data_IF_948189080686
#
_entry.id   IF_948189080686
#
_cell.length_a   1.000
_cell.length_b   1.000
_cell.length_c   1.000
_cell.angle_alpha   90.00
_cell.angle_beta   90.00
_cell.angle_gamma   90.00
#
_symmetry.space_group_name_H-M   'P 1'
#
loop_
_entity.id
_entity.type
_entity.pdbx_description
1 polymer ?
#
# COMPACT_ATOMS: atom_id res chain seq x y z
N UNK A 1 -21.47 13.11 -4.35
CA UNK A 1 -20.99 12.85 -3.48
C UNK A 1 -22.19 12.14 -2.57
N UNK A 2 -21.49 10.52 -2.17
CA UNK A 2 -23.17 10.11 -1.16
C UNK A 2 -22.90 10.49 0.70
N UNK A 3 -23.18 10.85 1.01
CA UNK A 3 -23.47 11.22 2.74
C UNK A 3 -22.97 10.33 3.19
N UNK A 4 -23.41 9.07 3.20
CA UNK A 4 -22.79 7.95 3.78
C UNK A 4 -21.30 7.78 3.55
N UNK A 5 -20.96 7.90 2.53
CA UNK A 5 -19.42 7.30 1.84
C UNK A 5 -18.41 8.81 2.81
N UNK A 6 -18.70 9.74 2.76
CA UNK A 6 -17.66 10.68 3.88
C UNK A 6 -17.96 10.60 4.84
N UNK A 7 -19.42 10.23 5.59
CA UNK A 7 -19.17 9.90 7.33
C UNK A 7 -18.81 8.59 7.21
N UNK A 8 -18.39 7.81 6.62
CA UNK A 8 -17.91 6.10 6.83
C UNK A 8 -16.67 6.73 6.83
N UNK A 9 -16.17 7.08 6.03
CA UNK A 9 -14.55 7.55 5.77
C UNK A 9 -13.91 8.28 6.64
N UNK A 10 -14.70 9.30 7.10
CA UNK A 10 -13.92 10.68 7.96
C UNK A 10 -14.46 9.81 9.81
N UNK A 11 -15.89 9.19 9.74
CA UNK A 11 -15.96 8.26 11.31
C UNK A 11 -14.33 7.55 11.29
N UNK A 12 -14.63 6.58 10.33
CA UNK A 12 -13.19 5.73 10.31
C UNK A 12 -11.37 5.91 10.52
N UNK A 13 -12.00 6.75 10.02
CA UNK A 13 -10.56 7.98 9.50
C UNK A 13 -9.97 8.59 11.38
N UNK A 14 -11.16 8.86 11.79
CA UNK A 14 -11.24 9.33 13.51
C UNK A 14 -11.41 8.30 14.48
N UNK A 15 -11.79 7.39 14.27
CA UNK A 15 -11.84 6.00 14.75
C UNK A 15 -10.43 6.04 14.99
N UNK A 16 -9.48 5.69 13.98
CA UNK A 16 -8.12 4.80 14.04
C UNK A 16 -7.37 6.38 14.51
N UNK A 17 -7.78 7.54 14.30
CA UNK A 17 -6.77 8.60 14.83
C UNK A 17 -6.82 8.83 16.81
N UNK A 18 -7.78 8.48 16.90
CA UNK A 18 -8.48 8.88 18.46
C UNK A 18 -8.12 7.01 19.23
N UNK A 19 -7.89 5.71 18.57
CA UNK A 19 -7.44 4.52 18.54
C UNK A 19 -5.86 4.82 18.83
N UNK A 20 -5.30 5.39 17.83
CA UNK A 20 -3.82 5.52 18.44
C UNK A 20 -3.40 6.07 19.02
N UNK A 21 -4.17 7.40 19.17
CA UNK A 21 -3.92 8.17 20.48
C UNK A 21 -3.89 7.86 21.64
N UNK A 22 -5.30 7.44 21.89
CA UNK A 22 -5.03 6.46 23.10
C UNK A 22 -4.20 5.70 23.19
N UNK A 23 -3.73 4.77 22.98
CA UNK A 23 -2.93 3.64 22.95
C UNK A 23 -1.31 4.68 23.24
N UNK A 24 -0.81 5.42 22.30
CA UNK A 24 0.12 6.23 22.60
C UNK A 24 0.29 7.13 23.49
N UNK A 25 -0.68 7.84 23.91
CA UNK A 25 -0.88 8.97 25.33
C UNK A 25 0.03 8.72 26.41
N UNK A 26 0.00 7.43 26.72
CA UNK A 26 0.89 6.56 27.87
C UNK A 26 2.09 6.63 27.78
N UNK A 27 2.43 6.97 26.81
CA UNK A 27 4.51 6.70 26.35
C UNK A 27 5.24 7.97 26.52
N UNK A 28 6.23 7.38 26.70
CA UNK A 28 6.95 9.02 27.06
C UNK A 28 7.71 9.13 25.81
N UNK A 29 7.38 10.16 25.03
CA UNK A 29 7.79 10.91 23.96
C UNK A 29 8.97 11.97 24.30
N UNK A 30 9.57 11.99 25.63
CA UNK A 30 10.40 13.17 25.94
C UNK A 30 11.64 13.19 25.13
N UNK A 31 12.18 11.32 24.87
CA UNK A 31 13.59 11.03 24.94
C UNK A 31 13.50 10.74 23.55
N UNK A 32 14.81 11.39 22.39
CA UNK A 32 15.12 10.92 21.10
C UNK A 32 14.90 9.31 20.77
N UNK A 33 14.78 8.45 21.68
CA UNK A 33 14.77 7.43 21.54
C UNK A 33 12.88 6.88 22.01
N UNK A 34 12.76 7.23 22.63
CA UNK A 34 10.73 7.23 22.40
C UNK A 34 10.19 7.20 21.10
N UNK A 35 10.77 8.44 20.54
CA UNK A 35 9.79 9.15 19.54
C UNK A 35 10.99 8.41 17.94
N UNK A 36 11.86 8.32 18.41
CA UNK A 36 12.52 7.51 17.07
C UNK A 36 12.56 6.00 17.15
N UNK A 37 13.03 5.71 17.83
CA UNK A 37 12.81 3.93 18.31
C UNK A 37 11.95 3.29 18.96
N UNK A 38 10.60 3.60 19.31
CA UNK A 38 9.44 3.34 19.54
C UNK A 38 10.21 2.87 20.95
N UNK A 39 11.04 2.99 22.21
CA UNK A 39 11.49 2.58 23.01
C UNK A 39 11.45 1.06 23.13
N UNK A 40 11.66 0.40 21.94
CA UNK A 40 11.83 -1.05 21.69
C UNK A 40 10.51 -1.98 22.47
N UNK A 41 9.47 -1.32 23.03
CA UNK A 41 8.43 -2.02 23.29
C UNK A 41 7.25 -2.28 22.32
N UNK A 42 7.19 -2.27 21.11
CA UNK A 42 6.49 -2.86 20.11
C UNK A 42 6.61 -4.05 19.83
N UNK A 43 5.65 -4.92 20.08
CA UNK A 43 4.98 -6.13 19.91
C UNK A 43 5.39 -7.04 18.57
N UNK A 44 6.12 -7.97 18.51
CA UNK A 44 6.15 -8.66 17.01
C UNK A 44 4.87 -8.32 15.78
N UNK A 45 3.92 -8.73 16.30
CA UNK A 45 2.63 -8.58 15.49
C UNK A 45 2.04 -7.03 15.48
N UNK A 46 2.35 -6.02 15.69
CA UNK A 46 2.11 -4.37 15.70
C UNK A 46 3.56 -4.23 14.34
N UNK A 47 4.55 -4.63 14.65
CA UNK A 47 5.78 -4.65 13.66
C UNK A 47 5.98 -5.32 12.51
N UNK A 48 4.95 -6.37 12.46
CA UNK A 48 4.72 -7.41 11.38
C UNK A 48 3.92 -6.62 10.28
N UNK A 49 2.97 -6.25 11.09
CA UNK A 49 1.54 -5.69 10.65
C UNK A 49 1.89 -4.10 9.85
N UNK A 50 3.19 -3.24 10.27
CA UNK A 50 3.01 -2.10 9.80
C UNK A 50 4.31 -2.50 9.01
N UNK A 51 5.38 -3.28 8.94
CA UNK A 51 6.33 -3.76 7.98
C UNK A 51 5.05 -4.53 6.46
N UNK A 52 4.54 -4.88 6.50
CA UNK A 52 3.13 -5.29 5.53
C UNK A 52 2.34 -4.42 5.14
N UNK A 53 1.91 -3.32 5.93
CA UNK A 53 1.25 -2.08 5.40
C UNK A 53 1.78 -1.16 4.44
N UNK A 54 3.88 -0.83 5.17
CA UNK A 54 4.79 -0.37 4.59
C UNK A 54 5.09 -0.83 3.44
N UNK A 55 4.66 -2.31 2.87
CA UNK A 55 4.80 -2.78 1.92
C UNK A 55 3.62 -2.51 0.57
N UNK A 56 2.34 -2.54 1.59
CA UNK A 56 0.78 -2.46 0.93
C UNK A 56 0.24 -0.95 0.59
N UNK A 57 1.26 -0.60 -0.04
CA UNK A 57 0.99 1.26 -0.82
C UNK A 57 -0.39 1.60 -1.52
N UNK A 58 -0.93 2.38 -1.73
CA UNK A 58 -1.89 2.69 -2.64
C UNK A 58 -1.46 2.32 -4.12
N UNK A 59 -0.39 2.55 -4.66
CA UNK A 59 0.28 2.51 -6.01
C UNK A 59 0.48 0.72 -5.84
N UNK A 60 0.65 0.29 -4.83
CA UNK A 60 -0.20 -1.53 -5.02
C UNK A 60 -1.31 -1.28 -5.65
N UNK A 61 -1.82 -1.24 -4.70
CA UNK A 61 -3.46 -1.48 -4.57
C UNK A 61 -4.28 -1.16 -5.88
N UNK A 62 -3.45 0.10 -5.83
CA UNK A 62 -4.70 0.82 -7.25
C UNK A 62 -4.18 1.02 -8.39
N UNK A 63 -2.71 0.78 -8.52
CA UNK A 63 -1.36 0.78 -10.02
C UNK A 63 -1.48 -0.93 -10.04
N UNK A 64 -1.55 -2.14 -9.18
CA UNK A 64 -1.25 -3.08 -9.85
C UNK A 64 -2.44 -3.80 -10.14
N UNK A 65 -3.62 -3.17 -9.56
CA UNK A 65 -5.06 -3.76 -9.73
C UNK A 65 -5.67 -3.35 -11.39
N UNK A 66 -4.79 -2.23 -12.15
CA UNK A 66 -5.28 -1.68 -13.56
C UNK A 66 -3.59 -2.29 -14.04
N UNK A 67 -3.10 -2.70 -13.98
CA UNK A 67 -1.83 -3.37 -14.39
C UNK A 67 -2.75 -4.70 -14.79
N UNK A 68 -2.94 -5.58 -13.60
CA UNK A 68 -3.77 -7.08 -13.87
C UNK A 68 -4.70 -7.09 -14.56
N UNK A 69 -5.66 -5.86 -14.78
CA UNK A 69 -6.66 -5.68 -15.72
C UNK A 69 -5.94 -5.45 -17.21
N UNK A 70 -5.02 -4.67 -17.51
CA UNK A 70 -4.58 -4.86 -18.84
C UNK A 70 -3.81 -5.87 -19.28
N UNK A 71 -3.06 -6.70 -18.15
CA UNK A 71 -2.10 -7.59 -18.87
C UNK A 71 -2.30 -9.02 -18.46
N UNK A 72 -3.17 -9.04 -17.26
CA UNK A 72 -4.01 -10.21 -16.81
C UNK A 72 -2.66 -10.80 -15.42
N UNK A 73 -2.80 -12.34 -15.35
CA UNK A 73 -1.96 -12.63 -14.10
C UNK A 73 -0.51 -12.53 -14.14
N UNK A 74 0.01 -11.94 -15.42
CA UNK A 74 1.44 -11.59 -15.60
C UNK A 74 2.00 -10.85 -14.21
N UNK A 75 1.53 -9.63 -13.92
CA UNK A 75 2.07 -9.22 -12.84
C UNK A 75 1.92 -9.32 -11.32
N UNK A 76 1.37 -10.90 -11.02
CA UNK A 76 1.78 -11.62 -9.68
C UNK A 76 2.79 -11.73 -9.96
N UNK A 77 3.77 -12.58 -10.58
CA UNK A 77 5.41 -12.85 -10.88
C UNK A 77 5.80 -11.41 -10.46
N UNK A 78 5.48 -10.40 -10.09
CA UNK A 78 6.77 -9.19 -9.69
C UNK A 78 6.35 -9.73 -8.23
N UNK A 79 5.02 -10.16 -7.63
CA UNK A 79 5.14 -9.88 -5.85
C UNK A 79 5.64 -11.55 -5.67
N UNK A 80 5.15 -12.86 -6.32
CA UNK A 80 5.38 -14.07 -6.14
C UNK A 80 7.42 -14.50 -5.76
N UNK A 81 7.69 -13.49 -6.59
CA UNK A 81 9.45 -13.54 -6.44
C UNK A 81 10.27 -12.51 -5.64
N UNK A 82 9.60 -11.48 -5.18
CA UNK A 82 9.84 -10.58 -4.16
C UNK A 82 9.72 -11.50 -2.63
N UNK A 83 8.52 -11.83 -2.64
CA UNK A 83 8.34 -12.61 -1.77
C UNK A 83 9.04 -13.97 -1.39
N UNK A 84 9.57 -15.04 -2.16
CA UNK A 84 10.41 -15.53 -1.98
C UNK A 84 12.15 -15.06 -1.74
N UNK A 85 11.93 -14.13 -2.59
CA UNK A 85 13.70 -13.33 -2.39
C UNK A 85 13.57 -12.38 -1.01
N UNK A 86 12.10 -11.91 -0.46
CA UNK A 86 12.24 -11.37 0.63
C UNK A 86 12.96 -12.87 1.61
N UNK A 87 12.01 -13.94 1.44
CA UNK A 87 12.63 -15.37 2.58
C UNK A 87 13.95 -15.30 2.88
N UNK A 88 14.77 -15.56 1.50
CA UNK A 88 16.36 -15.41 1.95
C UNK A 88 16.74 -14.55 2.68
N UNK A 89 16.45 -12.88 1.83
CA UNK A 89 16.81 -11.98 2.91
C UNK A 89 16.58 -12.08 4.52
N UNK A 90 15.75 -12.62 4.70
CA UNK A 90 15.35 -12.83 6.11
C UNK A 90 16.31 -14.06 6.72
N UNK A 91 16.63 -15.06 5.87
CA UNK A 91 17.62 -15.75 6.74
C UNK A 91 18.91 -15.68 6.32
N UNK A 92 19.11 -14.80 5.56
CA UNK A 92 20.69 -15.42 5.52
C UNK A 92 21.13 -13.09 5.93
N UNK A 93 20.49 -12.48 5.77
CA UNK A 93 20.86 -11.53 5.97
C UNK A 93 20.49 -10.62 7.32
N UNK A 94 19.15 -10.82 7.80
CA UNK A 94 18.58 -9.95 8.98
C UNK A 94 19.77 -11.06 10.14
N UNK A 95 20.20 -12.13 10.68
CA UNK A 95 20.97 -12.61 11.63
C UNK A 95 21.95 -11.98 11.61
N UNK A 96 22.42 -11.31 10.64
CA UNK A 96 23.91 -10.82 10.46
C UNK A 96 23.89 -9.26 10.96
N UNK A 97 22.63 -8.74 10.49
CA UNK A 97 22.71 -7.46 10.49
C UNK A 97 22.02 -7.19 12.12
N UNK A 98 21.50 -7.78 12.95
CA UNK A 98 20.79 -7.93 14.12
C UNK A 98 22.17 -8.31 15.47
N UNK A 99 23.24 -8.91 14.74
CA UNK A 99 24.46 -9.54 15.40
C UNK A 99 25.16 -8.12 15.45
N UNK A 100 25.10 -7.43 14.42
CA UNK A 100 25.83 -6.13 14.21
C UNK A 100 25.21 -4.82 14.58
N UNK A 101 24.37 -5.00 15.03
CA UNK A 101 23.80 -3.53 15.59
C UNK A 101 23.41 -2.64 14.76
N UNK A 102 23.71 -2.97 13.45
CA UNK A 102 23.09 -2.17 12.29
C UNK A 102 21.73 -2.12 12.72
N UNK A 103 21.56 -0.93 12.40
CA UNK A 103 19.99 -0.20 11.96
C UNK A 103 19.69 0.00 10.46
N UNK A 104 20.11 0.66 9.83
CA UNK A 104 20.05 0.92 8.39
C UNK A 104 21.29 0.19 7.36
N UNK A 105 20.40 -0.05 6.11
CA UNK A 105 21.51 -0.58 4.79
C UNK A 105 22.73 0.52 4.45
N UNK A 106 22.80 1.75 4.43
CA UNK A 106 23.84 2.40 4.45
C UNK A 106 25.01 2.62 5.62
N UNK A 107 24.57 2.38 7.04
CA UNK A 107 25.09 2.11 8.19
C UNK A 107 26.00 0.69 7.51
N UNK A 108 25.16 -0.29 6.96
CA UNK A 108 25.79 -1.58 6.94
C UNK A 108 26.95 -1.37 5.61
N UNK A 109 26.86 -0.18 4.68
CA UNK A 109 28.15 0.36 3.34
C UNK A 109 28.71 0.95 4.07
N UNK A 110 29.03 1.40 5.13
CA UNK A 110 29.24 2.53 5.72
C UNK A 110 30.38 1.10 6.55
N UNK A 111 30.41 0.42 7.42
CA UNK A 111 30.87 -0.38 8.07
C UNK A 111 31.98 -1.54 7.05
N UNK A 112 31.44 -1.87 5.93
CA UNK A 112 31.62 -2.56 4.88
C UNK A 112 32.64 -2.25 3.89
N UNK A 113 32.70 -0.87 3.79
CA UNK A 113 33.47 0.05 2.36
C UNK A 113 33.98 1.39 3.64
N UNK A 114 33.41 2.42 3.89
CA UNK A 114 33.67 3.72 3.90
C UNK A 114 32.57 4.52 4.18
N UNK A 115 33.16 5.92 4.68
CA UNK A 115 31.94 6.54 5.37
C UNK A 115 31.32 7.56 3.82
N UNK A 116 32.08 8.17 2.73
CA UNK A 116 32.41 8.48 1.34
C UNK A 116 31.06 7.51 0.52
N UNK A 117 31.31 6.32 0.66
CA UNK A 117 30.26 5.28 0.03
C UNK A 117 29.26 5.76 0.89
N UNK A 118 28.90 4.97 2.11
CA UNK A 118 27.77 6.14 2.90
C UNK A 118 27.18 7.05 2.12
N UNK A 119 27.52 8.25 2.38
CA UNK A 119 26.75 9.29 1.96
C UNK A 119 26.50 9.45 0.77
N UNK A 120 26.92 8.99 -0.46
CA UNK A 120 26.38 8.94 -1.53
C UNK A 120 25.49 7.76 -1.61
N UNK A 121 25.06 6.40 -0.91
CA UNK A 121 24.21 5.97 -0.77
C UNK A 121 23.28 6.60 -0.39
N UNK A 122 23.01 7.42 0.98
CA UNK A 122 22.32 8.18 1.70
C UNK A 122 21.64 9.00 1.16
N UNK A 123 22.15 9.82 -0.24
CA UNK A 123 21.88 11.05 -1.13
C UNK A 123 20.88 10.13 -1.99
N UNK A 124 21.56 8.56 -2.33
CA UNK A 124 20.91 8.18 -3.74
C UNK A 124 19.49 7.82 -2.85
N UNK A 125 19.45 7.19 -1.79
CA UNK A 125 18.52 6.97 -1.13
C UNK A 125 17.00 8.06 -0.94
N UNK A 126 17.91 9.07 -0.84
CA UNK A 126 16.56 9.80 -0.58
C UNK A 126 16.50 11.04 -1.19
N UNK A 127 16.74 10.48 -2.83
CA UNK A 127 16.25 11.45 -3.58
C UNK A 127 15.23 10.32 -4.31
N UNK A 128 15.60 8.60 -4.49
CA UNK A 128 15.34 7.82 -4.76
C UNK A 128 13.64 8.05 -3.64
N UNK A 129 13.43 7.93 -2.41
CA UNK A 129 12.66 7.86 -1.85
C UNK A 129 11.57 9.19 -2.12
N UNK A 130 12.29 10.21 -1.85
CA UNK A 130 11.50 11.51 -1.87
C UNK A 130 11.19 12.02 -3.32
N UNK A 131 11.79 11.60 -4.44
CA UNK A 131 11.65 12.34 -5.43
C UNK A 131 10.57 11.12 -6.43
N UNK A 132 11.27 9.97 -6.27
CA UNK A 132 10.73 8.50 -7.44
C UNK A 132 9.17 8.17 -6.68
N UNK A 133 9.71 7.78 -5.35
CA UNK A 133 9.16 7.03 -4.40
C UNK A 133 7.48 7.81 -3.81
N UNK A 134 7.69 8.77 -2.90
CA UNK A 134 6.37 9.84 -2.34
C UNK A 134 5.64 10.35 -3.29
N UNK A 135 6.08 11.24 -4.71
CA UNK A 135 5.08 11.56 -5.37
C UNK A 135 4.28 10.48 -6.27
N UNK A 136 5.15 9.21 -6.56
CA UNK A 136 3.87 8.21 -7.11
C UNK A 136 3.08 7.47 -5.69
N UNK A 137 3.55 7.47 -4.57
CA UNK A 137 2.31 7.01 -3.79
C UNK A 137 1.10 8.32 -3.49
N UNK A 138 1.11 9.76 -3.26
CA UNK A 138 0.87 10.86 -2.96
C UNK A 138 -0.02 10.71 -4.22
N UNK A 139 0.34 10.64 -5.74
CA UNK A 139 -0.48 10.77 -6.64
C UNK A 139 -1.73 9.64 -7.09
N UNK A 140 -1.32 8.26 -6.78
CA UNK A 140 -1.94 7.06 -6.61
C UNK A 140 -3.18 7.18 -5.51
N UNK A 141 -2.86 8.06 -4.52
CA UNK A 141 -3.71 7.98 -3.12
C UNK A 141 -4.69 9.19 -3.67
N UNK A 142 -4.11 9.77 -4.19
CA UNK A 142 -5.01 11.46 -4.78
C UNK A 142 -5.94 10.91 -6.06
N UNK A 143 -5.64 9.86 -7.23
CA UNK A 143 -6.51 9.42 -7.71
C UNK A 143 -7.57 8.38 -7.52
N UNK A 144 -6.91 7.75 -6.60
CA UNK A 144 -8.06 6.84 -5.97
C UNK A 144 -8.94 7.25 -4.96
N UNK A 145 -9.24 8.31 -3.79
CA UNK A 145 -9.50 9.19 -3.33
C UNK A 145 -10.84 10.38 -4.70
N UNK A 146 -10.13 10.49 -5.66
CA UNK A 146 -10.69 11.32 -6.25
C UNK A 146 -11.81 9.94 -7.33
N UNK A 147 -11.64 8.89 -7.46
CA UNK A 147 -12.31 8.09 -7.82
C UNK A 147 -13.55 7.63 -7.09
N UNK A 148 -13.20 7.56 -5.76
CA UNK A 148 -14.08 7.29 -4.36
C UNK A 148 -14.77 8.15 -4.37
N UNK A 149 -14.75 9.59 -4.48
CA UNK A 149 -15.71 10.35 -4.06
C UNK A 149 -15.89 11.44 -4.77
N UNK A 150 -15.32 11.60 -6.66
CA UNK A 150 -15.92 12.05 -7.42
C UNK A 150 -16.14 13.80 -7.08
N UNK A 151 -14.92 14.13 -6.27
CA UNK A 151 -14.32 15.32 -5.66
C UNK A 151 -14.51 16.20 -6.81
N UNK A 152 -14.03 16.38 -7.74
CA UNK A 152 -13.58 16.92 -9.24
C UNK A 152 -14.97 17.57 -9.37
N UNK A 153 -16.31 16.47 -9.52
CA UNK A 153 -17.58 16.61 -10.28
C UNK A 153 -18.34 17.38 -9.09
N UNK A 154 -18.12 17.23 -7.98
CA UNK A 154 -18.87 17.80 -6.52
C UNK A 154 -18.38 19.31 -6.29
N UNK A 155 -17.07 19.81 -6.57
CA UNK A 155 -16.69 21.12 -6.47
C UNK A 155 -16.49 21.44 -7.68
N UNK A 156 -16.86 21.09 -8.71
CA UNK A 156 -17.06 21.87 -10.09
C UNK A 156 -16.02 22.54 -10.71
N UNK A 157 -14.91 21.88 -10.35
CA UNK A 157 -13.17 22.06 -10.60
C UNK A 157 -12.70 20.95 -11.79
N UNK A 158 -11.75 21.55 -12.49
CA UNK A 158 -11.19 20.12 -13.32
C UNK A 158 -10.64 19.59 -12.89
N UNK A 159 -10.64 18.30 -13.57
CA UNK A 159 -9.86 17.08 -13.02
C UNK A 159 -8.38 17.33 -12.51
N UNK A 160 -7.31 18.09 -12.88
CA UNK A 160 -5.77 18.10 -12.83
C UNK A 160 -6.17 19.04 -11.23
N UNK A 161 -6.90 20.22 -11.31
CA UNK A 161 -6.97 20.94 -10.28
C UNK A 161 -7.88 19.88 -8.74
N UNK A 162 -8.32 19.23 -8.99
CA UNK A 162 -8.75 18.41 -8.11
C UNK A 162 -7.63 17.28 -7.34
N UNK A 163 -6.87 16.82 -8.14
CA UNK A 163 -6.19 15.68 -7.62
C UNK A 163 -4.74 16.74 -7.27
N UNK A 164 -4.22 17.83 -8.09
CA UNK A 164 -3.68 19.08 -6.72
C UNK A 164 -3.55 19.11 -5.13
N UNK A 165 -4.98 19.61 -5.35
CA UNK A 165 -5.93 19.98 -4.45
C UNK A 165 -5.69 18.66 -3.50
N UNK A 166 -5.81 17.32 -3.70
CA UNK A 166 -5.70 16.00 -2.77
C UNK A 166 -4.26 15.67 -2.29
N UNK A 167 -3.35 15.74 -3.65
CA UNK A 167 -2.46 15.70 -2.80
C UNK A 167 -1.71 16.71 -1.93
N UNK A 168 -1.85 18.14 -1.75
CA UNK A 168 -1.43 18.69 -1.10
C UNK A 168 -2.47 18.50 0.07
N UNK A 169 -3.49 17.85 0.41
CA UNK A 169 -4.14 17.27 1.82
C UNK A 169 -3.93 16.36 2.03
N UNK A 170 -3.11 15.50 1.15
CA UNK A 170 -2.72 14.14 1.61
C UNK A 170 -0.88 14.58 2.13
N UNK A 171 -0.40 15.54 1.40
CA UNK A 171 0.79 15.77 2.18
C UNK A 171 1.02 16.64 3.60
N UNK A 172 -0.01 17.45 3.26
CA UNK A 172 0.01 18.19 4.50
C UNK A 172 -0.66 17.59 5.80
N UNK A 173 -1.86 16.38 5.64
CA UNK A 173 -2.46 15.66 6.64
C UNK A 173 -0.33 14.39 7.03
N UNK A 174 -0.29 13.98 6.35
CA UNK A 174 0.97 12.89 6.31
C UNK A 174 2.28 13.84 6.85
N UNK A 175 2.39 14.88 6.63
CA UNK A 175 3.03 15.98 7.68
C UNK A 175 3.16 15.95 9.21
N UNK A 176 1.81 16.46 9.17
CA UNK A 176 1.23 16.60 10.42
C UNK A 176 1.25 15.39 11.17
N UNK A 177 0.74 14.13 10.98
CA UNK A 177 1.06 13.00 10.88
C UNK A 177 2.06 12.73 11.53
N UNK A 178 3.40 12.58 11.09
CA UNK A 178 4.17 11.79 11.24
C UNK A 178 4.64 12.86 12.27
N UNK A 179 4.93 14.70 12.23
CA UNK A 179 5.58 15.79 12.79
C UNK A 179 4.77 15.10 14.41
N UNK A 180 3.40 15.12 14.49
CA UNK A 180 3.23 14.84 15.85
C UNK A 180 2.96 13.24 16.49
N UNK A 181 2.98 12.92 15.98
CA UNK A 181 2.61 11.32 16.29
C UNK A 181 4.38 10.24 16.52
N UNK A 182 5.12 10.47 15.63
CA UNK A 182 6.78 10.37 16.03
C UNK A 182 6.03 8.51 15.38
N UNK A 183 6.99 7.98 15.43
CA UNK A 183 7.61 6.16 14.40
C UNK A 183 6.63 5.51 15.14
N UNK A 184 6.29 5.50 16.65
CA UNK A 184 5.44 4.69 17.37
C UNK A 184 3.89 4.42 17.00
N UNK A 185 3.29 5.88 16.63
CA UNK A 185 2.46 5.98 16.41
C UNK A 185 1.91 5.61 14.94
N UNK A 186 3.11 6.00 14.27
CA UNK A 186 2.77 5.76 12.44
C UNK A 186 2.78 3.94 12.56
N UNK A 187 3.29 2.92 13.30
CA UNK A 187 3.63 1.77 13.80
C UNK A 187 2.01 1.27 13.90
N UNK A 188 1.75 2.31 14.94
CA UNK A 188 0.38 1.42 15.61
C UNK A 188 -0.66 1.93 14.81
N UNK A 189 -0.90 2.82 14.11
CA UNK A 189 -1.57 3.38 12.85
C UNK A 189 -1.83 2.51 11.86
N UNK A 190 -0.46 2.07 11.55
CA UNK A 190 -0.44 0.86 10.40
C UNK A 190 -0.98 -0.27 10.79
N UNK A 191 -0.94 -0.30 11.68
CA UNK A 191 -1.33 -2.61 12.15
C UNK A 191 -2.40 -2.25 11.86
N UNK A 192 -3.81 -0.81 12.12
CA UNK A 192 -5.05 -0.85 12.51
C UNK A 192 -5.36 -1.00 10.78
N UNK A 193 -5.18 0.02 9.99
CA UNK A 193 -5.11 0.44 8.80
C UNK A 193 -4.54 -1.22 8.10
N UNK A 194 -3.55 -1.63 8.31
CA UNK A 194 -3.34 -2.75 7.73
C UNK A 194 -4.22 -3.93 7.99
N UNK A 195 -5.13 -4.25 9.04
CA UNK A 195 -6.16 -4.89 9.43
C UNK A 195 -7.18 -4.55 7.97
N UNK A 196 -7.83 -3.46 8.44
CA UNK A 196 -8.46 -2.49 7.48
C UNK A 196 -8.39 -2.63 6.22
N UNK A 197 -7.41 -2.58 5.50
CA UNK A 197 -6.54 -2.72 4.10
C UNK A 197 -7.17 -5.00 3.93
N UNK A 198 -6.59 -5.34 4.86
CA UNK A 198 -6.77 -6.64 4.36
C UNK A 198 -8.16 -7.32 4.24
N UNK A 199 -8.85 -6.64 4.90
CA UNK A 199 -10.49 -7.19 4.87
C UNK A 199 -10.70 -6.51 3.76
N UNK A 200 -10.89 -5.28 3.56
CA UNK A 200 -11.10 -4.40 2.52
C UNK A 200 -11.24 -4.90 1.06
N UNK A 201 -9.66 -5.42 0.88
CA UNK A 201 -9.18 -6.04 0.05
C UNK A 201 -9.44 -7.24 -0.29
N UNK A 202 -10.24 -8.18 0.59
CA UNK A 202 -10.83 -9.27 0.12
C UNK A 202 -12.06 -9.15 0.14
N UNK A 203 -12.77 -8.24 0.68
CA UNK A 203 -14.25 -8.11 0.22
C UNK A 203 -14.44 -7.68 -0.87
N UNK A 204 -13.71 -6.92 -1.93
CA UNK A 204 -13.60 -6.80 -3.13
C UNK A 204 -14.06 -7.93 -3.99
N UNK A 205 -12.91 -8.44 -4.31
CA UNK A 205 -13.64 -10.01 -4.99
C UNK A 205 -15.08 -10.74 -4.58
N UNK A 206 -15.14 -10.59 -3.61
CA UNK A 206 -16.21 -11.17 -2.66
C UNK A 206 -17.72 -11.03 -3.42
N UNK A 207 -17.55 -9.49 -3.03
CA UNK A 207 -19.02 -8.38 -3.61
C UNK A 207 -18.67 -7.95 -4.63
N UNK A 208 -17.87 -8.39 -5.74
CA UNK A 208 -17.61 -7.68 -7.06
C UNK A 208 -18.80 -8.61 -7.95
N UNK A 209 -19.48 -7.50 -8.43
CA UNK A 209 -20.75 -8.32 -9.11
C UNK A 209 -20.20 -8.71 -10.53
N UNK A 210 -20.58 -9.97 -10.25
CA UNK A 210 -20.52 -10.57 -12.30
C UNK A 210 -21.55 -9.34 -13.17
N UNK A 211 -21.30 -9.66 -14.23
CA UNK A 211 -21.64 -8.65 -14.80
C UNK A 211 -23.19 -8.97 -15.67
N UNK A 212 -23.82 -10.36 -14.52
CA UNK A 212 -25.10 -10.46 -14.60
C UNK A 212 -25.86 -10.55 -13.83
N UNK A 213 -25.27 -9.55 -12.72
CA UNK A 213 -26.30 -9.40 -11.72
C UNK A 213 -26.33 -10.23 -10.42
N UNK A 214 -26.14 -11.16 -10.30
CA UNK A 214 -25.69 -12.50 -9.34
C UNK A 214 -24.59 -12.38 -8.65
N UNK A 215 -24.46 -12.20 -7.19
CA UNK A 215 -23.86 -12.60 -6.00
C UNK A 215 -23.13 -14.22 -6.19
N UNK A 216 -21.22 -13.89 -6.32
CA UNK A 216 -20.76 -15.57 -6.72
C UNK A 216 -21.06 -15.89 -5.37
N UNK A 217 -21.49 -17.47 -5.30
CA UNK A 217 -21.31 -17.66 -3.88
C UNK A 217 -19.68 -18.39 -3.89
N UNK A 218 -18.90 -17.82 -2.81
CA UNK A 218 -17.37 -18.54 -2.10
C UNK A 218 -16.91 -19.08 -2.90
N UNK A 219 -15.56 -19.17 -3.25
CA UNK A 219 -14.74 -19.75 -4.46
C UNK A 219 -14.73 -21.15 -3.98
N UNK A 220 -15.82 -21.51 -4.62
CA UNK A 220 -16.15 -22.99 -4.76
C UNK A 220 -14.85 -23.80 -6.12
N UNK A 221 -13.52 -24.27 -5.98
CA UNK A 221 -13.19 -25.40 -6.99
C UNK A 221 -14.47 -26.34 -7.93
N UNK A 222 -14.99 -25.62 -8.50
CA UNK A 222 -15.91 -26.06 -9.61
C UNK A 222 -14.84 -26.39 -10.52
N UNK A 223 -14.03 -27.66 -10.55
CA UNK A 223 -13.57 -28.97 -11.96
C UNK A 223 -14.73 -29.03 -12.60
N UNK A 224 -14.15 -28.21 -14.13
CA UNK A 224 -14.92 -28.41 -15.52
C UNK A 224 -14.36 -29.58 -15.59
N UNK A 225 -14.78 -30.85 -15.51
CA UNK A 225 -14.39 -32.01 -16.14
C UNK A 225 -15.08 -31.88 -17.73
N UNK A 226 -14.13 -31.75 -18.26
CA UNK A 226 -14.35 -32.04 -19.93
C UNK A 226 -13.53 -32.98 -20.36
N UNK A 227 -14.32 -34.42 -20.29
CA UNK A 227 -13.82 -35.44 -20.87
C UNK A 227 -13.03 -35.20 -22.45
N UNK A 228 -12.36 -35.14 -22.68
CA UNK A 228 -12.06 -35.21 -24.07
C UNK A 228 -10.70 -35.86 -24.19
N UNK A 229 -11.03 -36.89 -25.27
CA UNK A 229 -9.77 -38.02 -25.38
C UNK A 229 -8.89 -37.12 -26.53
N UNK A 230 -7.83 -37.36 -26.64
CA UNK A 230 -7.04 -37.35 -27.32
C UNK A 230 -6.51 -35.99 -28.21
N UNK A 231 -6.31 -35.14 -28.07
CA UNK A 231 -5.33 -33.70 -28.91
C UNK A 231 -5.17 -32.44 -28.01
N UNK A 232 -3.50 -32.83 -27.95
CA UNK A 232 -3.17 -31.74 -27.11
C UNK A 232 -3.36 -30.19 -27.94
N UNK A 233 -3.79 -29.52 -27.95
CA UNK A 233 -4.00 -28.31 -28.33
C UNK A 233 -4.35 -26.95 -27.59
N UNK A 234 -2.94 -26.61 -26.84
CA UNK A 234 -2.95 -25.61 -25.80
C UNK A 234 -3.51 -24.34 -26.61
N UNK A 235 -4.83 -23.84 -26.02
CA UNK A 235 -5.48 -22.32 -26.48
C UNK A 235 -5.71 -22.05 -25.15
N UNK A 236 -4.68 -21.51 -24.08
CA UNK A 236 -4.84 -20.69 -23.75
C UNK A 236 -4.52 -18.90 -24.91
N UNK A 237 -5.71 -17.96 -24.46
CA UNK A 237 -5.57 -16.73 -25.37
C UNK A 237 -6.58 -17.06 -26.19
N UNK A 238 -7.94 -16.54 -26.00
CA UNK A 238 -8.56 -15.90 -27.12
C UNK A 238 -9.30 -14.42 -26.37
N UNK A 239 -8.62 -13.81 -26.41
CA UNK A 239 -9.24 -11.98 -26.39
C UNK A 239 -10.39 -11.76 -27.04
N UNK A 240 -11.64 -11.27 -26.61
CA UNK A 240 -12.43 -10.89 -27.00
C UNK A 240 -12.32 -9.01 -26.45
N UNK A 241 -12.66 -8.16 -27.95
CA UNK A 241 -12.69 -6.99 -27.21
C UNK A 241 -13.63 -6.06 -26.83
N UNK A 242 -13.95 -4.81 -26.28
CA UNK A 242 -14.38 -3.67 -25.99
C UNK A 242 -15.47 -3.51 -25.39
N UNK A 243 -15.07 -3.08 -23.91
CA UNK A 243 -16.47 -2.35 -23.57
C UNK A 243 -15.64 -0.79 -23.86
N UNK A 244 -16.39 -0.47 -24.60
CA UNK A 244 -16.23 0.92 -25.58
C UNK A 244 -16.35 2.57 -23.63
N UNK A 245 -15.20 2.92 -24.06
CA UNK A 245 -14.58 3.59 -22.47
C UNK A 245 -14.29 4.77 -23.21
N UNK A 246 -14.79 5.51 -24.36
CA UNK A 246 -14.95 7.01 -24.68
C UNK A 246 -15.38 8.21 -24.28
N UNK A 247 -15.89 7.48 -22.92
CA UNK A 247 -16.53 9.07 -21.78
C UNK A 247 -15.50 9.14 -20.88
N UNK A 248 -14.72 8.48 -20.49
CA UNK A 248 -13.57 8.36 -19.48
C UNK A 248 -12.42 9.18 -19.58
N UNK A 249 -11.52 9.97 -20.79
CA UNK A 249 -10.76 10.65 -21.21
C UNK A 249 -11.24 11.75 -21.47
N UNK A 250 -10.67 12.85 -20.75
CA UNK A 250 -10.15 14.42 -21.66
C UNK A 250 -9.35 13.93 -22.69
N UNK A 251 -10.10 15.03 -24.45
CA UNK A 251 -8.39 14.85 -25.43
C UNK A 251 -7.41 15.85 -24.63
#
# INVERSE_FOLDING_TARGET
>A
MNMLQILSFVGFTLLVAIVTWWKVRKTDTGSQQGYFLAGRSLKAPVIAASLMLTNLSTEQLVGLSGQAYKSGMSVMGWEVTSAVTLIFLALIFLPRYLQRGIATIPDFLEERYDKTTRIIIDFCFLIATGVCFLPIVLYSGALALNSLFHIGESLNISHGAAIWLLVILLGLAGIIYAVIGGLRAMAVADSINGIGLVIGGLLVPVFWPDRDGKRQPAPGYRTAHHRTRGKIKLYWWRLRPAADWRGVLPD
#
